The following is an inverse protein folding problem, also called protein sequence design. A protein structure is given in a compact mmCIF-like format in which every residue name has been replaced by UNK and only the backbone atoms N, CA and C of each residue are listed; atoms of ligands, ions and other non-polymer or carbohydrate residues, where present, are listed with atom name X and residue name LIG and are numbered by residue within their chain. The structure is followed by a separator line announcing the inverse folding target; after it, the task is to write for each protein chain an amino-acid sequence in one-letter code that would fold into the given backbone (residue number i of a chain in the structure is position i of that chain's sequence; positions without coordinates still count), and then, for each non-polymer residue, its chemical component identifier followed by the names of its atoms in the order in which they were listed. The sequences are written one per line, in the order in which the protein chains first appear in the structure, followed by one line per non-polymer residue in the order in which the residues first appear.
data_IF_767749772487
#
_entry.id   IF_767749772487
#
_cell.length_a   1.000
_cell.length_b   1.000
_cell.length_c   1.000
_cell.angle_alpha   90.00
_cell.angle_beta   90.00
_cell.angle_gamma   90.00
#
_symmetry.space_group_name_H-M   'P 1'
#
loop_
_entity.id
_entity.type
_entity.pdbx_description
1 polymer ?
#
# COMPACT_ATOMS: atom_id res chain seq x y z
N UNK A 1 10.41 -22.97 -38.55
CA UNK A 1 8.94 -22.75 -38.22
C UNK A 1 9.54 -22.71 -36.45
N UNK A 2 9.16 -21.45 -36.09
CA UNK A 2 9.38 -20.26 -34.43
C UNK A 2 9.79 -21.64 -33.31
N UNK A 3 10.68 -21.80 -32.78
CA UNK A 3 11.42 -21.91 -31.64
C UNK A 3 11.62 -20.95 -30.78
N UNK A 4 10.46 -20.04 -29.86
CA UNK A 4 10.52 -19.21 -28.87
C UNK A 4 11.24 -19.20 -28.05
N UNK A 5 12.51 -18.78 -28.04
CA UNK A 5 13.85 -19.11 -26.59
C UNK A 5 13.25 -18.03 -25.68
N UNK A 6 12.25 -18.43 -24.68
CA UNK A 6 12.13 -17.58 -23.31
C UNK A 6 13.38 -17.14 -22.50
N UNK A 7 14.36 -15.99 -22.91
CA UNK A 7 15.45 -15.34 -22.78
C UNK A 7 15.14 -14.67 -21.12
N UNK A 8 15.21 -15.68 -20.24
CA UNK A 8 15.02 -14.72 -18.93
C UNK A 8 16.44 -14.15 -18.75
N UNK A 9 15.68 -12.91 -19.00
CA UNK A 9 16.49 -11.57 -18.21
C UNK A 9 16.73 -11.55 -16.96
N UNK A 10 18.25 -12.48 -16.83
CA UNK A 10 19.01 -12.21 -15.20
C UNK A 10 19.12 -10.83 -14.95
N UNK A 11 18.18 -10.54 -14.07
CA UNK A 11 18.09 -9.19 -13.47
C UNK A 11 19.09 -8.90 -12.42
N UNK A 12 20.16 -8.91 -12.57
CA UNK A 12 21.57 -8.68 -11.71
C UNK A 12 21.10 -8.46 -10.27
N UNK A 13 21.56 -9.01 -8.75
CA UNK A 13 21.19 -8.72 -7.62
C UNK A 13 21.65 -7.01 -7.70
N UNK A 14 20.58 -6.37 -6.61
CA UNK A 14 20.91 -4.72 -6.74
C UNK A 14 21.96 -4.73 -6.09
N UNK A 15 23.17 -3.93 -6.62
CA UNK A 15 24.30 -3.65 -5.63
C UNK A 15 24.05 -2.42 -5.81
N UNK A 16 24.22 -1.50 -4.74
CA UNK A 16 24.26 0.01 -4.33
C UNK A 16 25.70 0.58 -4.58
N UNK A 17 25.67 1.22 -5.27
CA UNK A 17 27.49 1.57 -5.35
C UNK A 17 27.18 2.76 -4.85
N UNK A 18 28.49 2.91 -3.45
CA UNK A 18 28.93 4.13 -2.71
C UNK A 18 29.22 5.36 -3.68
N UNK A 19 28.41 6.78 -3.43
CA UNK A 19 28.73 7.95 -4.01
C UNK A 19 30.76 7.95 -4.44
N UNK A 20 30.61 7.92 -5.32
CA UNK A 20 32.48 8.31 -5.57
C UNK A 20 32.81 9.64 -4.97
N UNK A 21 33.45 9.70 -4.17
CA UNK A 21 34.69 10.62 -3.78
C UNK A 21 35.04 11.58 -5.24
N UNK A 22 35.10 12.69 -5.06
CA UNK A 22 35.33 13.26 -6.38
C UNK A 22 36.89 13.46 -5.84
N UNK A 23 37.93 13.15 -6.95
CA UNK A 23 39.69 12.88 -6.79
C UNK A 23 40.03 11.66 -6.26
N UNK A 24 40.95 11.15 -6.59
CA UNK A 24 42.09 11.72 -7.59
C UNK A 24 42.17 10.32 -8.64
N UNK A 25 42.57 10.16 -9.89
CA UNK A 25 43.49 9.47 -10.24
C UNK A 25 45.07 10.47 -10.55
N UNK A 26 46.00 9.67 -10.41
CA UNK A 26 47.53 10.30 -9.65
C UNK A 26 48.16 11.43 -10.95
N UNK A 27 48.97 12.04 -9.75
CA UNK A 27 50.49 12.52 -10.27
C UNK A 27 50.14 14.47 -10.33
N UNK A 28 51.53 15.32 -9.71
CA UNK A 28 51.62 15.64 -8.23
C UNK A 28 51.64 16.94 -8.10
N UNK A 29 50.41 17.37 -7.42
CA UNK A 29 50.52 18.86 -6.32
C UNK A 29 50.08 19.83 -7.49
N UNK A 30 49.65 21.40 -6.76
CA UNK A 30 49.20 21.42 -5.01
C UNK A 30 47.90 21.81 -5.26
N UNK A 31 47.14 21.84 -3.92
CA UNK A 31 46.03 22.33 -3.43
C UNK A 31 44.61 21.25 -3.54
N UNK A 32 45.09 20.28 -2.17
CA UNK A 32 43.92 19.35 -1.54
C UNK A 32 42.68 21.22 -0.93
N UNK A 33 41.66 20.98 -2.38
CA UNK A 33 40.55 21.21 -1.70
C UNK A 33 39.93 20.47 -0.94
N UNK A 34 40.45 20.14 0.21
CA UNK A 34 39.11 19.86 0.97
C UNK A 34 37.58 20.35 1.38
N UNK A 35 36.60 19.39 -0.19
CA UNK A 35 35.75 19.97 -0.44
C UNK A 35 34.93 19.25 1.11
N UNK A 36 34.37 19.95 1.64
CA UNK A 36 33.84 19.06 3.12
C UNK A 36 32.57 18.57 2.60
N UNK A 37 31.95 17.48 2.76
CA UNK A 37 31.20 16.74 2.45
C UNK A 37 29.77 17.32 3.06
N UNK A 38 28.70 17.59 2.36
CA UNK A 38 27.62 18.49 2.85
C UNK A 38 27.26 17.34 3.58
N UNK A 39 26.50 17.82 4.75
CA UNK A 39 25.60 16.79 5.78
C UNK A 39 24.69 15.63 5.19
N UNK A 40 23.97 15.98 4.38
CA UNK A 40 23.20 14.86 3.85
C UNK A 40 23.85 13.83 2.72
N UNK A 41 24.66 14.44 2.02
CA UNK A 41 25.73 13.41 1.14
C UNK A 41 26.34 12.49 2.19
N UNK A 42 26.56 12.88 3.60
CA UNK A 42 27.12 11.67 4.53
C UNK A 42 26.22 10.52 4.49
N UNK A 43 24.95 11.39 5.25
CA UNK A 43 24.07 10.26 5.40
C UNK A 43 23.53 9.66 4.19
N UNK A 44 23.86 9.71 2.98
CA UNK A 44 23.12 8.96 1.74
C UNK A 44 24.52 8.02 1.64
N UNK A 45 25.79 8.28 1.76
CA UNK A 45 26.96 7.41 2.57
C UNK A 45 26.64 6.45 3.44
N UNK A 46 26.70 6.56 4.61
CA UNK A 46 26.20 6.18 5.72
C UNK A 46 25.22 4.99 5.52
N UNK A 47 24.21 5.42 4.76
CA UNK A 47 23.04 4.63 4.03
C UNK A 47 23.70 3.19 3.20
N UNK A 48 24.40 3.97 2.41
CA UNK A 48 25.43 2.67 1.37
C UNK A 48 25.58 1.74 2.12
N UNK A 49 26.87 1.88 3.27
CA UNK A 49 27.55 1.35 4.09
C UNK A 49 26.34 0.75 5.32
N UNK A 50 25.55 1.04 5.54
CA UNK A 50 24.72 0.38 6.74
C UNK A 50 24.15 -0.84 5.90
N UNK A 51 23.53 -1.06 4.58
CA UNK A 51 22.95 -1.77 3.55
C UNK A 51 24.18 -2.59 3.27
N UNK A 52 25.29 -2.33 2.68
CA UNK A 52 26.27 -3.72 2.71
C UNK A 52 26.43 -4.25 3.53
N UNK A 53 26.47 -3.66 5.28
CA UNK A 53 26.66 -4.37 6.28
C UNK A 53 25.68 -5.52 6.52
N UNK A 54 24.52 -5.40 5.87
CA UNK A 54 22.95 -6.37 6.27
C UNK A 54 22.32 -5.06 7.31
N UNK A 55 22.71 -4.28 7.65
CA UNK A 55 21.74 -3.48 8.32
C UNK A 55 20.78 -2.48 7.40
N UNK A 56 19.51 -2.82 6.98
CA UNK A 56 19.09 -2.24 6.47
C UNK A 56 17.91 -1.90 6.66
N UNK A 57 17.54 -1.50 7.72
CA UNK A 57 16.53 -0.68 8.36
C UNK A 57 17.67 0.90 9.03
N UNK A 58 18.62 0.42 10.03
CA UNK A 58 19.69 1.82 9.53
C UNK A 58 19.87 1.93 8.11
N UNK A 59 20.22 1.38 6.97
CA UNK A 59 20.15 1.92 5.47
C UNK A 59 18.72 2.90 5.32
N UNK A 60 18.21 2.62 5.45
CA UNK A 60 16.71 3.11 5.11
C UNK A 60 16.54 4.68 6.02
N UNK A 61 16.60 4.46 7.12
CA UNK A 61 16.48 5.61 8.24
C UNK A 61 17.33 6.43 7.46
N UNK A 62 18.62 6.57 7.18
CA UNK A 62 20.12 6.95 7.06
C UNK A 62 19.45 7.64 5.38
N UNK A 63 19.02 6.72 4.07
CA UNK A 63 18.40 7.40 3.62
C UNK A 63 16.75 8.60 3.16
N UNK A 64 16.15 8.25 4.63
CA UNK A 64 14.88 9.16 4.68
C UNK A 64 16.06 10.39 5.12
N UNK A 65 16.88 10.48 6.48
CA UNK A 65 17.29 11.56 6.50
C UNK A 65 18.08 12.23 5.92
N UNK A 66 18.96 11.80 4.76
CA UNK A 66 19.71 12.41 3.87
C UNK A 66 18.34 13.05 2.48
N UNK A 67 17.42 12.19 2.44
CA UNK A 67 16.24 13.08 1.66
C UNK A 67 15.66 14.22 2.32
N UNK A 68 15.58 14.24 3.94
CA UNK A 68 14.68 15.77 4.12
C UNK A 68 15.90 16.46 4.63
N UNK A 69 16.99 16.45 4.71
CA UNK A 69 18.03 17.17 4.63
C UNK A 69 18.89 17.98 3.49
N UNK A 70 18.03 17.54 2.32
CA UNK A 70 18.80 17.94 0.80
C UNK A 70 18.40 19.20 0.82
N UNK A 71 19.46 20.45 0.66
CA UNK A 71 19.30 21.89 0.39
C UNK A 71 18.23 21.97 -0.76
N UNK A 72 17.91 21.48 -1.76
CA UNK A 72 17.33 21.81 -2.39
C UNK A 72 16.54 20.63 -3.17
N UNK A 73 15.47 20.74 -3.42
CA UNK A 73 14.32 19.70 -4.27
C UNK A 73 14.83 19.52 -5.37
N UNK A 74 16.00 20.03 -6.13
CA UNK A 74 16.51 19.20 -6.96
C UNK A 74 18.34 19.27 -7.16
N UNK A 75 18.12 18.79 -5.60
CA UNK A 75 19.86 18.31 -5.82
C UNK A 75 19.85 16.94 -6.63
N UNK A 76 21.06 16.96 -7.11
CA UNK A 76 21.09 15.51 -8.66
C UNK A 76 20.96 14.25 -7.76
N UNK A 77 21.37 14.26 -6.51
CA UNK A 77 21.14 12.76 -6.15
C UNK A 77 19.82 12.99 -4.97
N UNK A 78 19.02 13.35 -4.85
CA UNK A 78 17.99 13.52 -4.39
C UNK A 78 16.61 12.78 -4.63
N UNK A 79 16.59 12.45 -5.95
CA UNK A 79 16.06 11.18 -6.43
C UNK A 79 16.62 9.51 -5.95
N UNK A 80 17.93 9.62 -6.55
CA UNK A 80 18.32 7.99 -5.92
C UNK A 80 18.33 8.13 -4.41
N UNK A 81 18.23 8.56 -3.70
CA UNK A 81 18.23 9.08 -2.41
C UNK A 81 16.75 8.26 -1.98
N UNK A 82 16.02 9.06 -2.23
CA UNK A 82 14.59 8.98 -1.90
C UNK A 82 14.34 7.21 -2.44
N UNK A 83 14.84 7.07 -4.16
CA UNK A 83 14.56 5.76 -4.88
C UNK A 83 15.39 4.91 -3.63
N UNK A 84 16.42 5.09 -3.12
CA UNK A 84 16.89 3.75 -1.84
C UNK A 84 16.20 3.77 -0.97
N UNK A 85 15.61 4.53 -0.33
CA UNK A 85 14.87 4.49 0.91
C UNK A 85 13.65 3.59 0.55
N UNK A 86 12.74 3.87 -0.59
CA UNK A 86 11.66 3.14 -1.17
C UNK A 86 11.74 1.98 -1.96
N UNK A 87 13.14 1.71 -2.27
CA UNK A 87 13.03 0.01 -2.93
C UNK A 87 13.72 -0.41 -1.73
N UNK A 88 13.89 -0.13 -0.23
CA UNK A 88 14.59 -0.98 0.74
C UNK A 88 13.01 -1.50 1.32
N UNK A 89 11.90 -0.67 1.09
CA UNK A 89 10.96 -0.79 1.71
C UNK A 89 9.88 -1.93 1.04
N UNK A 90 9.98 -1.82 -0.43
CA UNK A 90 9.38 -2.80 -0.96
C UNK A 90 9.60 -3.83 -1.55
N UNK A 91 11.27 -3.96 -1.03
CA UNK A 91 11.84 -5.56 -1.38
C UNK A 91 11.76 -6.48 0.43
N UNK A 92 10.85 -5.71 0.96
CA UNK A 92 10.22 -6.59 2.44
C UNK A 92 11.54 -7.03 2.74
N UNK A 93 12.38 -6.61 3.24
CA UNK A 93 14.09 -6.82 3.90
C UNK A 93 13.09 -6.68 5.61
N UNK A 94 12.63 -6.06 6.11
CA UNK A 94 12.28 -5.41 7.36
C UNK A 94 10.80 -5.42 7.33
N UNK A 95 9.67 -5.41 8.31
CA UNK A 95 8.65 -5.18 8.42
C UNK A 95 8.36 -3.80 7.96
N UNK A 96 7.27 -2.02 7.50
CA UNK A 96 7.69 -1.22 7.88
C UNK A 96 6.78 -0.77 9.05
N UNK A 97 7.77 0.56 9.51
CA UNK A 97 6.58 1.03 10.72
C UNK A 97 5.76 2.03 10.67
N UNK A 98 4.82 2.50 11.60
CA UNK A 98 3.89 3.56 11.49
C UNK A 98 4.91 4.90 11.03
N UNK A 99 6.35 5.25 11.18
CA UNK A 99 7.06 6.58 10.40
C UNK A 99 7.33 6.28 9.72
N UNK A 100 7.51 5.12 8.71
CA UNK A 100 7.62 5.08 7.45
C UNK A 100 6.85 5.40 6.49
N UNK A 101 5.46 4.96 7.37
CA UNK A 101 3.99 5.25 6.43
C UNK A 101 3.56 6.83 6.36
N UNK A 102 4.09 7.69 7.79
CA UNK A 102 3.84 8.81 7.93
C UNK A 102 4.84 9.72 7.06
N UNK A 103 5.79 9.52 6.81
CA UNK A 103 7.57 9.80 6.28
C UNK A 103 6.88 9.76 4.50
N UNK A 104 6.24 8.73 4.38
CA UNK A 104 5.98 8.92 2.61
C UNK A 104 4.80 9.03 2.60
N UNK A 105 3.82 9.37 3.05
CA UNK A 105 2.67 9.89 3.43
C UNK A 105 2.62 11.98 2.58
N UNK A 106 3.55 12.04 4.01
CA UNK A 106 4.01 13.33 4.27
C UNK A 106 4.71 14.04 2.51
N UNK A 107 5.63 13.14 2.17
CA UNK A 107 6.02 13.52 1.30
C UNK A 107 5.22 13.38 -0.35
N UNK A 108 4.29 12.16 -0.19
CA UNK A 108 3.03 12.30 -1.20
C UNK A 108 1.91 13.70 -1.30
N UNK A 109 2.19 14.09 0.07
CA UNK A 109 1.14 15.22 0.31
C UNK A 109 1.81 16.79 -0.06
N UNK A 110 2.76 16.74 0.31
CA UNK A 110 3.59 18.50 0.22
C UNK A 110 3.35 18.52 -1.52
N UNK A 111 2.43 19.55 -1.43
CA UNK A 111 2.22 20.14 -2.77
C UNK A 111 3.97 21.25 -3.05
N UNK A 112 4.58 21.23 -2.21
CA UNK A 112 6.04 21.55 -3.14
C UNK A 112 6.82 20.68 -3.57
N UNK A 113 6.72 19.27 -3.34
CA UNK A 113 7.50 18.33 -3.91
C UNK A 113 7.32 18.26 -5.30
N UNK A 114 8.55 17.60 -5.87
CA UNK A 114 7.80 17.63 -7.69
C UNK A 114 7.36 15.84 -7.34
N UNK A 115 6.31 15.81 -8.63
CA UNK A 115 5.29 15.23 -9.12
C UNK A 115 5.99 13.84 -8.69
N UNK A 116 7.59 13.63 -9.36
CA UNK A 116 8.55 12.55 -9.17
C UNK A 116 8.44 11.96 -8.36
N UNK A 117 9.06 12.45 -6.73
CA UNK A 117 8.97 12.03 -5.74
C UNK A 117 7.45 11.46 -5.03
N UNK A 118 6.60 12.67 -5.04
CA UNK A 118 5.29 12.31 -4.89
C UNK A 118 4.60 11.00 -5.36
N UNK A 119 4.82 10.42 -6.42
CA UNK A 119 4.49 9.67 -7.34
C UNK A 119 5.03 8.00 -6.22
N UNK A 120 6.68 8.52 -6.36
CA UNK A 120 7.27 7.22 -6.33
C UNK A 120 6.97 6.87 -4.62
N UNK A 121 6.28 8.05 -3.38
CA UNK A 121 6.01 7.76 -2.49
C UNK A 121 4.35 6.96 -2.23
N UNK A 122 3.60 7.64 -2.46
CA UNK A 122 2.50 6.91 -3.09
C UNK A 122 2.46 5.82 -3.75
N UNK A 123 3.28 5.37 -4.80
CA UNK A 123 3.58 3.73 -5.11
C UNK A 123 4.11 3.33 -3.99
N UNK A 124 5.13 3.45 -3.63
CA UNK A 124 5.85 2.78 -2.39
C UNK A 124 4.62 2.31 -1.69
N UNK A 125 3.44 3.52 -0.66
CA UNK A 125 2.52 3.18 0.04
C UNK A 125 1.71 1.75 -0.50
N UNK A 126 1.80 2.16 -1.56
CA UNK A 126 0.58 1.27 -2.36
C UNK A 126 1.29 -0.32 -2.47
N UNK A 127 2.40 -0.57 -2.43
CA UNK A 127 2.95 -1.55 -2.55
C UNK A 127 3.31 -2.39 -1.17
N UNK A 128 3.28 -1.25 0.13
CA UNK A 128 3.68 -1.83 1.46
C UNK A 128 2.03 -2.56 1.87
N UNK A 129 0.59 -1.30 1.41
CA UNK A 129 -0.46 -1.86 1.55
C UNK A 129 -1.02 -3.14 0.82
N UNK A 130 -0.24 -3.19 0.12
CA UNK A 130 -0.70 -4.27 -0.73
C UNK A 130 0.28 -5.94 -0.22
N UNK A 131 1.35 -5.58 0.44
CA UNK A 131 2.02 -6.98 1.52
C UNK A 131 1.59 -6.64 2.92
N UNK A 132 0.33 -5.74 3.64
CA UNK A 132 -0.71 -5.84 4.27
C UNK A 132 -1.51 -6.33 3.93
N UNK A 133 -2.23 -6.81 2.81
CA UNK A 133 -3.06 -7.28 2.10
C UNK A 133 -4.74 -6.47 2.32
N UNK A 134 -4.24 -5.25 2.27
CA UNK A 134 -5.08 -3.97 2.43
C UNK A 134 -5.43 -3.62 0.77
N UNK A 135 -5.62 -4.37 0.06
CA UNK A 135 -6.28 -4.16 -1.53
C UNK A 135 -6.91 -2.88 -2.01
N UNK A 136 -7.60 -2.59 -1.12
CA UNK A 136 -8.67 -1.67 -1.67
C UNK A 136 -7.70 0.02 -1.25
N UNK A 137 -7.09 0.13 -0.19
CA UNK A 137 -5.97 1.28 0.31
C UNK A 137 -4.87 1.09 -0.65
N UNK A 138 -4.39 -0.16 -1.39
CA UNK A 138 -2.97 -0.57 -2.20
C UNK A 138 -3.63 0.27 -3.51
N UNK A 139 -4.52 -0.07 -3.74
CA UNK A 139 -5.52 0.72 -4.90
C UNK A 139 -5.77 2.02 -5.58
N UNK A 140 -6.38 2.72 -4.46
CA UNK A 140 -6.31 4.33 -4.08
C UNK A 140 -4.72 5.00 -3.99
N UNK A 141 -3.66 4.32 -3.19
CA UNK A 141 -2.65 4.50 -3.70
C UNK A 141 -2.07 4.66 -5.00
N UNK A 142 -2.13 3.57 -5.80
CA UNK A 142 -1.56 3.43 -7.07
C UNK A 142 -2.45 4.58 -8.20
N UNK A 143 -3.68 4.92 -8.11
CA UNK A 143 -4.43 5.78 -8.31
C UNK A 143 -3.58 7.21 -8.01
N UNK A 144 -3.48 7.44 -6.86
CA UNK A 144 -2.80 8.72 -6.31
C UNK A 144 -1.77 8.50 -6.91
N UNK A 145 -0.72 7.88 -7.13
CA UNK A 145 0.69 7.77 -7.66
C UNK A 145 0.43 8.31 -9.40
N UNK A 146 -0.26 7.90 -9.81
CA UNK A 146 -0.85 7.93 -11.43
C UNK A 146 -1.31 9.13 -11.54
N UNK A 147 -1.98 9.76 -10.57
CA UNK A 147 -2.69 11.27 -10.64
C UNK A 147 -1.27 11.95 -10.90
N UNK A 148 -0.28 12.22 -10.04
CA UNK A 148 1.07 12.59 -10.13
C UNK A 148 1.64 12.72 -11.10
N UNK A 149 1.76 11.79 -11.36
CA UNK A 149 2.56 11.43 -12.61
C UNK A 149 1.94 12.37 -13.94
N UNK A 150 0.71 12.22 -14.55
CA UNK A 150 -0.08 12.56 -15.10
C UNK A 150 0.01 14.03 -14.89
N UNK A 151 0.63 14.40 -14.09
CA UNK A 151 0.06 16.34 -13.39
C UNK A 151 1.60 16.67 -13.11
N UNK A 152 2.58 16.23 -13.80
CA UNK A 152 4.25 16.46 -13.85
C UNK A 152 3.87 17.51 -15.33
N UNK A 153 4.26 19.07 -15.17
CA UNK A 153 4.57 19.59 -16.22
C UNK A 153 5.80 19.33 -17.00
N UNK A 154 5.42 20.09 -18.16
CA UNK A 154 6.92 19.50 -18.99
C UNK A 154 7.93 20.24 -18.88
N UNK A 155 8.15 21.15 -18.13
CA UNK A 155 9.50 21.92 -17.02
C UNK A 155 10.05 20.84 -16.23
N UNK A 156 9.39 20.15 -15.15
CA UNK A 156 9.78 18.63 -14.79
C UNK A 156 10.38 17.58 -14.88
N UNK A 157 9.31 17.68 -16.36
CA UNK A 157 9.54 16.19 -16.84
C UNK A 157 10.86 16.45 -17.33
N UNK A 158 11.20 17.75 -18.38
CA UNK A 158 12.20 17.71 -18.82
C UNK A 158 13.54 17.64 -17.94
N UNK A 159 13.75 17.97 -16.91
CA UNK A 159 14.90 18.19 -15.73
C UNK A 159 15.61 16.56 -16.02
N UNK A 160 16.59 16.47 -15.26
CA UNK A 160 17.74 15.00 -15.12
C UNK A 160 17.66 14.59 -13.73
N UNK A 161 17.80 13.47 -13.83
CA UNK A 161 18.44 12.85 -12.45
C UNK A 161 19.15 11.78 -12.10
N UNK A 162 19.80 11.57 -11.69
CA UNK A 162 20.99 10.34 -11.25
C UNK A 162 19.77 9.10 -10.42
N UNK A 163 20.09 8.19 -11.51
CA UNK A 163 19.48 6.85 -11.51
C UNK A 163 20.54 5.91 -11.66
N UNK A 164 20.04 4.79 -11.24
CA UNK A 164 20.96 3.34 -11.54
C UNK A 164 20.13 3.35 -13.04
N UNK A 165 21.71 2.84 -13.78
CA UNK A 165 21.19 2.15 -15.19
C UNK A 165 22.12 0.67 -15.20
N UNK A 166 21.81 -0.23 -16.10
CA UNK A 166 22.66 -1.05 -16.83
C UNK A 166 24.16 -1.02 -16.18
N UNK A 167 24.79 0.13 -16.87
CA UNK A 167 26.16 0.36 -16.69
C UNK A 167 26.43 1.56 -15.72
N UNK A 168 25.79 1.13 -14.75
CA UNK A 168 26.08 1.77 -13.20
C UNK A 168 25.30 3.79 -13.02
N UNK A 169 25.72 3.93 -12.34
CA UNK A 169 25.09 5.53 -11.99
C UNK A 169 24.85 6.31 -12.70
N UNK A 170 23.65 6.07 -13.59
CA UNK A 170 23.98 7.62 -15.05
C UNK A 170 22.58 8.14 -14.73
N UNK A 171 22.83 9.49 -15.60
CA UNK A 171 21.07 10.43 -15.79
C UNK A 171 20.52 10.26 -16.48
N UNK A 172 19.26 10.55 -16.05
CA UNK A 172 17.39 10.37 -17.24
C UNK A 172 16.87 11.34 -16.63
N UNK A 173 15.85 11.68 -17.66
CA UNK A 173 14.82 13.21 -17.88
C UNK A 173 13.82 12.18 -16.82
N UNK A 174 13.29 12.97 -15.84
CA UNK A 174 12.47 12.83 -15.11
C UNK A 174 11.27 12.21 -15.62
N UNK A 175 10.60 12.63 -17.12
CA UNK A 175 9.47 11.89 -17.55
C UNK A 175 10.00 10.35 -17.88
N UNK A 176 11.00 10.12 -18.07
CA UNK A 176 11.34 8.83 -18.58
C UNK A 176 11.33 7.94 -16.89
N UNK A 177 11.79 8.56 -16.08
CA UNK A 177 11.46 7.89 -14.42
C UNK A 177 10.04 7.86 -14.90
N UNK A 178 9.72 8.60 -14.80
CA UNK A 178 8.00 8.57 -14.29
C UNK A 178 7.08 7.46 -14.94
N UNK A 179 7.59 7.71 -16.17
CA UNK A 179 6.71 6.79 -17.21
C UNK A 179 7.22 5.38 -16.75
N UNK A 180 8.41 5.32 -16.93
CA UNK A 180 9.08 3.64 -16.41
C UNK A 180 8.16 3.13 -15.13
N UNK A 181 8.29 3.90 -13.90
CA UNK A 181 7.84 3.65 -13.13
C UNK A 181 5.88 3.20 -12.98
N UNK A 182 5.69 3.96 -13.77
CA UNK A 182 4.19 3.83 -13.73
C UNK A 182 3.49 2.85 -14.77
N UNK A 183 4.12 2.26 -15.85
CA UNK A 183 4.43 0.82 -16.31
C UNK A 183 4.41 -0.17 -15.21
N UNK A 184 4.80 0.14 -14.17
CA UNK A 184 4.67 -1.07 -12.81
C UNK A 184 3.48 -0.99 -12.18
N UNK A 185 3.22 0.57 -11.76
CA UNK A 185 1.92 0.99 -11.00
C UNK A 185 0.63 0.62 -12.19
N UNK A 186 0.39 0.87 -12.87
CA UNK A 186 -0.66 0.61 -13.78
C UNK A 186 -0.93 -1.03 -14.13
N UNK A 187 0.75 -1.76 -14.02
CA UNK A 187 0.19 -3.29 -14.40
C UNK A 187 -0.25 -3.51 -12.94
N UNK A 188 0.21 -3.32 -11.69
CA UNK A 188 -0.29 -3.35 -10.19
C UNK A 188 -1.68 -3.14 -10.12
N UNK A 189 -1.95 -1.92 -10.64
CA UNK A 189 -3.79 -1.63 -10.25
C UNK A 189 -3.97 -2.23 -11.06
N UNK A 190 -4.39 -3.06 -12.86
CA UNK A 190 -4.64 -3.60 -13.60
C UNK A 190 -5.34 -4.93 -13.02
N UNK A 191 -4.25 -5.47 -12.05
CA UNK A 191 -4.40 -6.55 -11.33
C UNK A 191 -5.41 -6.40 -10.50
N UNK A 192 -5.66 -5.11 -9.89
CA UNK A 192 -6.46 -5.05 -8.19
C UNK A 192 -7.78 -5.32 -9.15
N UNK A 193 -8.09 -4.09 -10.36
CA UNK A 193 -8.87 -3.80 -10.92
C UNK A 193 -9.76 -5.14 -11.76
N UNK A 194 -8.78 -5.75 -12.41
CA UNK A 194 -9.34 -7.38 -12.81
C UNK A 194 -10.02 -8.14 -11.87
N UNK A 195 -9.23 -8.05 -10.85
CA UNK A 195 -9.82 -9.05 -9.64
C UNK A 195 -11.10 -8.61 -8.96
N UNK A 196 -11.18 -6.89 -9.24
CA UNK A 196 -12.59 -6.49 -8.90
C UNK A 196 -13.64 -6.87 -10.04
N UNK A 197 -13.28 -6.91 -11.22
CA UNK A 197 -14.16 -6.86 -12.42
C UNK A 197 -14.75 -8.22 -12.37
N UNK A 198 -13.49 -9.93 -11.84
CA UNK A 198 -13.57 -10.89 -12.41
C UNK A 198 -14.51 -11.73 -11.48
N UNK A 199 -15.72 -11.27 -10.67
CA UNK A 199 -16.53 -11.74 -9.65
C UNK A 199 -17.68 -12.68 -10.63
N UNK A 200 -17.75 -13.15 -11.74
CA UNK A 200 -18.40 -13.89 -12.16
C UNK A 200 -18.32 -14.81 -13.63
N UNK A 201 -17.22 -14.90 -13.73
CA UNK A 201 -16.68 -16.55 -14.64
C UNK A 201 -15.63 -17.14 -14.26
N UNK A 202 -15.44 -18.28 -13.60
CA UNK A 202 -13.81 -19.03 -13.96
C UNK A 202 -13.55 -19.74 -15.25
N UNK A 203 -12.91 -20.37 -15.57
CA UNK A 203 -11.68 -20.80 -15.10
C UNK A 203 -11.04 -20.13 -15.29
N UNK A 204 -9.29 -20.50 -14.62
CA UNK A 204 -7.91 -20.38 -14.90
C UNK A 204 -7.35 -19.47 -16.09
N UNK A 205 -6.04 -18.87 -15.40
CA UNK A 205 -5.17 -18.00 -16.86
C UNK A 205 -5.57 -16.51 -16.78
N UNK A 206 -5.08 -16.33 -15.82
CA UNK A 206 -4.54 -14.76 -16.31
C UNK A 206 -3.16 -14.78 -15.74
N UNK A 207 -1.91 -14.98 -16.33
CA UNK A 207 -0.41 -15.19 -15.97
C UNK A 207 0.27 -14.12 -15.64
N UNK A 208 -0.70 -12.64 -15.29
CA UNK A 208 0.24 -11.67 -15.27
C UNK A 208 0.84 -11.43 -14.23
N UNK A 209 2.63 -11.77 -14.06
CA UNK A 209 2.84 -11.62 -12.29
C UNK A 209 2.95 -10.00 -12.20
N UNK A 210 2.60 -10.24 -10.69
CA UNK A 210 2.63 -8.49 -10.08
C UNK A 210 4.02 -8.48 -9.70
N UNK A 211 4.21 -7.16 -10.03
CA UNK A 211 6.06 -6.85 -10.22
C UNK A 211 6.81 -5.99 -8.92
N UNK A 212 7.51 -6.40 -8.45
CA UNK A 212 8.28 -5.50 -7.38
C UNK A 212 8.80 -4.20 -8.19
N UNK A 213 9.75 -3.40 -7.26
CA UNK A 213 10.64 -2.43 -8.38
C UNK A 213 12.05 -3.36 -8.97
N UNK A 214 12.30 -4.26 -8.15
CA UNK A 214 13.70 -5.05 -9.38
C UNK A 214 12.79 -6.33 -9.91
N UNK A 215 11.46 -6.29 -10.57
CA UNK A 215 11.38 -7.00 -11.26
C UNK A 215 10.75 -8.53 -10.80
N UNK A 216 11.37 -8.56 -9.43
CA UNK A 216 10.87 -10.00 -8.97
C UNK A 216 9.08 -9.77 -8.58
N UNK A 217 8.78 -11.15 -8.90
CA UNK A 217 7.16 -11.15 -8.42
C UNK A 217 7.28 -11.26 -7.06
N UNK A 218 5.92 -10.18 -6.90
CA UNK A 218 5.49 -10.19 -5.25
C UNK A 218 4.21 -11.31 -5.16
N UNK A 219 4.94 -11.62 -3.67
CA UNK A 219 4.50 -13.44 -3.04
C UNK A 219 2.75 -12.65 -4.14
N UNK A 220 2.11 -14.22 -4.81
CA UNK A 220 0.94 -14.07 -5.44
C UNK A 220 -0.08 -15.43 -4.41
N UNK A 221 -1.08 -14.62 -4.00
CA UNK A 221 -1.72 -15.16 -3.02
C UNK A 221 -2.25 -16.26 -3.81
N UNK A 222 -1.69 -17.78 -3.88
CA UNK A 222 -1.66 -19.03 -4.02
C UNK A 222 -3.14 -19.24 -3.86
N UNK A 223 -4.23 -18.36 -2.96
CA UNK A 223 -5.29 -18.62 -1.82
C UNK A 223 -6.34 -17.71 -2.57
N UNK A 224 -6.16 -17.02 -3.72
CA UNK A 224 -6.90 -16.55 -4.94
C UNK A 224 -8.23 -17.37 -5.53
N UNK A 225 -8.57 -18.54 -4.58
CA UNK A 225 -9.73 -19.26 -4.90
C UNK A 225 -10.60 -18.50 -4.55
N UNK A 226 -11.15 -18.30 -5.68
CA UNK A 226 -12.82 -17.45 -5.69
C UNK A 226 -13.16 -18.18 -3.98
N UNK A 227 -13.59 -17.00 -3.55
CA UNK A 227 -14.45 -17.59 -2.31
C UNK A 227 -16.32 -17.34 -3.23
N UNK A 228 -15.99 -18.63 -3.03
CA UNK A 228 -17.89 -19.12 -3.64
C UNK A 228 -18.50 -18.27 -1.94
N UNK A 229 -18.96 -16.98 -2.08
CA UNK A 229 -19.93 -16.10 -1.28
C UNK A 229 -21.06 -16.87 -1.98
N UNK A 230 -22.14 -17.43 -1.40
CA UNK A 230 -23.12 -18.08 -2.31
C UNK A 230 -23.85 -16.08 -2.19
N UNK A 231 -24.67 -16.14 -3.19
CA UNK A 231 -24.96 -15.36 -4.10
C UNK A 231 -25.01 -14.02 -2.05
N UNK A 232 -24.64 -13.55 -1.90
CA UNK A 232 -24.49 -12.16 -1.08
C UNK A 232 -24.71 -11.28 -2.09
N UNK A 233 -26.31 -10.45 -2.07
CA UNK A 233 -26.07 -9.06 -2.55
C UNK A 233 -24.87 -8.31 -2.22
N UNK A 234 -24.33 -7.48 -3.47
CA UNK A 234 -23.02 -6.44 -3.04
C UNK A 234 -23.50 -5.36 -2.50
N UNK A 235 -24.89 -5.24 -2.04
CA UNK A 235 -25.03 -4.42 -1.17
C UNK A 235 -25.02 -4.25 0.61
N UNK A 236 -24.95 -5.89 0.76
CA UNK A 236 -24.85 -6.07 1.97
C UNK A 236 -23.09 -5.98 2.41
N UNK A 237 -22.33 -6.21 1.86
CA UNK A 237 -20.45 -5.22 2.03
C UNK A 237 -20.32 -4.27 2.38
N UNK A 238 -20.90 -3.78 2.37
CA UNK A 238 -20.82 -2.42 2.56
C UNK A 238 -20.35 -1.65 4.21
N UNK A 239 -19.13 -1.95 4.74
CA UNK A 239 -18.71 -1.05 5.69
C UNK A 239 -19.27 -0.33 6.04
N UNK A 240 -20.42 -0.53 6.98
CA UNK A 240 -20.86 1.31 8.08
C UNK A 240 -20.03 1.92 7.93
N UNK A 241 -20.43 3.20 8.02
CA UNK A 241 -19.90 4.22 8.40
C UNK A 241 -19.38 5.40 7.20
N UNK A 242 -19.29 5.22 6.07
CA UNK A 242 -18.36 6.27 5.20
C UNK A 242 -20.11 6.70 4.30
N UNK A 243 -21.05 5.93 4.03
CA UNK A 243 -22.46 6.11 3.41
C UNK A 243 -23.67 6.20 4.57
N UNK A 244 -24.33 6.81 3.78
CA UNK A 244 -26.02 6.60 4.40
C UNK A 244 -26.42 5.11 4.20
N UNK A 245 -27.00 4.57 5.16
CA UNK A 245 -27.84 3.08 4.90
C UNK A 245 -28.75 3.08 4.10
N UNK A 246 -29.69 4.93 4.41
CA UNK A 246 -31.01 4.86 3.48
C UNK A 246 -31.05 5.71 2.04
N UNK A 247 -29.62 6.35 2.08
CA UNK A 247 -29.92 7.22 0.58
C UNK A 247 -28.46 6.98 -0.16
N UNK A 248 -27.55 6.61 0.57
CA UNK A 248 -26.42 6.04 -0.42
C UNK A 248 -25.09 7.31 -0.12
N UNK A 249 -25.88 8.61 0.09
CA UNK A 249 -24.88 9.51 -0.02
C UNK A 249 -24.03 9.38 0.93
N UNK A 250 -22.95 9.99 0.49
CA UNK A 250 -21.42 10.03 1.41
C UNK A 250 -21.31 11.12 2.41
N UNK A 251 -20.42 11.38 3.39
CA UNK A 251 -19.93 12.76 4.16
C UNK A 251 -19.73 13.57 3.03
N UNK A 252 -19.20 13.83 2.36
CA UNK A 252 -18.71 14.58 1.22
C UNK A 252 -19.78 15.37 0.43
N UNK A 253 -20.50 14.13 0.00
CA UNK A 253 -21.51 14.56 -0.92
C UNK A 253 -22.59 15.41 -0.10
N UNK A 254 -23.05 15.40 1.50
CA UNK A 254 -23.86 15.69 2.32
C UNK A 254 -22.67 16.87 2.97
N UNK A 255 -21.67 17.22 2.74
CA UNK A 255 -20.96 18.22 3.87
C UNK A 255 -21.29 17.94 5.17
N UNK A 256 -21.42 17.12 5.79
CA UNK A 256 -21.61 16.73 7.11
C UNK A 256 -20.26 16.29 8.04
N UNK A 257 -19.80 16.71 8.70
CA UNK A 257 -19.08 16.37 9.79
C UNK A 257 -18.75 15.08 10.17
N UNK A 258 -19.83 13.99 10.10
CA UNK A 258 -20.29 12.38 10.54
C UNK A 258 -21.95 12.53 10.09
N UNK A 259 -21.90 10.77 9.90
CA UNK A 259 -23.28 10.15 9.98
C UNK A 259 -23.80 9.58 11.46
N UNK A 260 -24.99 10.43 11.54
CA UNK A 260 -25.63 9.43 12.77
C UNK A 260 -25.75 8.15 13.03
N UNK A 261 -25.00 7.19 13.95
CA UNK A 261 -25.50 6.17 14.40
C UNK A 261 -27.06 5.66 14.84
N UNK A 262 -27.45 4.55 14.38
CA UNK A 262 -28.89 3.93 15.26
C UNK A 262 -28.32 4.21 16.30
N UNK A 263 -29.23 4.60 17.11
CA UNK A 263 -29.36 4.24 18.73
C UNK A 263 -29.20 2.99 19.23
N UNK A 264 -29.65 2.17 18.38
CA UNK A 264 -30.18 0.65 19.15
C UNK A 264 -28.74 -0.22 18.50
N UNK A 265 -28.65 -0.42 16.81
CA UNK A 265 -27.97 -1.27 16.77
C UNK A 265 -26.16 -0.66 16.81
N UNK A 266 -25.80 0.94 17.15
CA UNK A 266 -24.94 1.10 16.45
C UNK A 266 -24.27 1.22 15.00
N UNK A 267 -24.70 0.31 14.17
CA UNK A 267 -23.99 -0.44 13.34
C UNK A 267 -24.53 0.16 11.79
N UNK A 268 -25.64 0.87 11.87
CA UNK A 268 -26.00 1.69 10.79
C UNK A 268 -26.11 2.89 11.05
N UNK A 269 -25.87 3.66 10.15
CA UNK A 269 -25.10 5.25 9.74
C UNK A 269 -26.20 6.08 8.94
N UNK A 270 -26.67 7.23 9.08
CA UNK A 270 -27.43 7.67 8.97
C UNK A 270 -27.42 9.32 8.91
N UNK A 271 -27.52 9.80 7.45
CA UNK A 271 -27.14 11.48 7.19
C UNK A 271 -28.58 12.16 8.43
N UNK A 272 -29.55 11.78 8.31
CA UNK A 272 -30.75 12.65 9.25
C UNK A 272 -31.78 11.41 9.86
N UNK A 273 -32.36 12.04 10.79
CA UNK A 273 -33.48 11.00 11.39
C UNK A 273 -34.52 10.91 10.22
N UNK A 274 -34.75 11.24 9.31
CA UNK A 274 -35.63 10.55 8.03
C UNK A 274 -35.07 9.44 7.52
N UNK A 275 -34.04 9.97 7.10
CA UNK A 275 -33.36 8.35 6.75
C UNK A 275 -33.36 7.27 7.33
N UNK A 276 -33.34 7.66 9.18
CA UNK A 276 -33.19 6.37 9.71
C UNK A 276 -34.25 5.88 9.87
N UNK A 277 -35.50 6.78 10.01
CA UNK A 277 -36.92 6.19 9.69
C UNK A 277 -37.56 5.22 8.38
N UNK A 278 -36.74 6.02 7.44
CA UNK A 278 -37.03 5.68 6.59
C UNK A 278 -36.22 3.84 6.22
N UNK A 279 -35.16 3.78 6.70
CA UNK A 279 -34.46 2.33 6.68
C UNK A 279 -35.02 1.79 7.30
N UNK A 280 -35.73 2.28 8.77
CA UNK A 280 -36.01 1.84 9.32
C UNK A 280 -37.52 0.72 9.04
N UNK A 281 -38.36 1.33 8.31
CA UNK A 281 -39.31 1.00 7.67
C UNK A 281 -39.17 -0.29 6.96
N UNK A 282 -38.10 0.29 6.17
CA UNK A 282 -37.87 -0.32 4.97
C UNK A 282 -36.91 -1.87 5.11
N UNK A 283 -36.91 -2.27 6.52
CA UNK A 283 -36.30 -3.58 6.95
C UNK A 283 -35.58 -3.66 8.14
N UNK A 284 -34.80 -2.36 8.27
CA UNK A 284 -33.71 -2.61 9.58
C UNK A 284 -33.98 -2.96 11.07
N UNK A 285 -35.10 -2.90 10.94
CA UNK A 285 -35.88 -3.12 12.54
C UNK A 285 -35.68 -4.69 12.60
N UNK A 286 -35.90 -5.15 11.25
CA UNK A 286 -35.90 -6.83 11.54
C UNK A 286 -34.47 -7.26 11.48
N UNK A 287 -33.62 -6.37 11.59
CA UNK A 287 -31.97 -6.57 10.86
C UNK A 287 -31.15 -5.83 12.66
N UNK A 288 -32.05 -5.41 12.72
CA UNK A 288 -31.58 -4.09 13.97
C UNK A 288 -31.53 -4.76 15.52
N UNK A 289 -30.15 -5.45 15.87
CA UNK A 289 -30.14 -6.12 17.58
C UNK A 289 -29.01 -4.88 18.28
N UNK A 290 -28.97 -4.96 19.34
CA UNK A 290 -28.25 -4.78 19.89
C UNK A 290 -26.38 -5.11 19.83
N UNK A 291 -25.60 -3.90 19.87
CA UNK A 291 -23.89 -4.38 20.04
C UNK A 291 -23.70 -5.78 20.67
N UNK A 292 -23.39 -6.66 20.15
CA UNK A 292 -22.53 -8.18 20.83
C UNK A 292 -24.04 -9.32 20.76
N UNK A 293 -25.25 -8.59 20.01
CA UNK A 293 -26.26 -9.89 19.62
C UNK A 293 -25.90 -10.22 18.07
N UNK A 294 -25.42 -11.46 18.24
CA UNK A 294 -25.21 -12.49 17.19
C UNK A 294 -26.18 -13.12 17.18
N UNK A 295 -26.29 -13.56 15.89
CA UNK A 295 -27.60 -15.19 15.75
C UNK A 295 -25.96 -15.99 14.55
N UNK A 296 -26.53 -17.68 14.42
CA UNK A 296 -26.36 -18.19 13.40
C UNK A 296 -26.40 -17.36 12.35
N UNK A 297 -25.24 -17.81 11.41
CA UNK A 297 -25.53 -16.94 9.54
C UNK A 297 -24.94 -15.75 9.97
N UNK A 298 -24.83 -15.19 10.77
CA UNK A 298 -24.28 -13.30 10.47
C UNK A 298 -22.78 -13.13 10.06
N UNK A 299 -23.03 -12.53 9.41
CA UNK A 299 -21.27 -12.11 8.95
C UNK A 299 -20.54 -10.99 9.94
N UNK A 300 -19.82 -10.96 10.33
CA UNK A 300 -19.02 -10.27 10.99
C UNK A 300 -17.65 -9.89 11.25
N UNK A 301 -16.91 -8.99 11.02
CA UNK A 301 -15.55 -8.77 10.90
C UNK A 301 -14.71 -8.49 12.61
N UNK A 302 -13.87 -9.32 12.70
CA UNK A 302 -12.61 -9.47 13.32
C UNK A 302 -12.34 -8.40 13.58
N UNK A 303 -11.68 -7.65 14.89
CA UNK A 303 -11.00 -7.29 14.95
C UNK A 303 -10.37 -7.42 16.76
N UNK A 304 -9.06 -6.63 17.11
CA UNK A 304 -8.72 -6.51 18.51
C UNK A 304 -8.09 -7.73 18.79
N UNK A 305 -7.77 -9.10 18.08
CA UNK A 305 -7.05 -10.18 18.27
C UNK A 305 -5.68 -9.90 18.33
N UNK A 306 -5.56 -10.09 19.74
CA UNK A 306 -3.25 -9.90 20.10
C UNK A 306 -2.96 -11.40 19.47
N UNK A 307 -3.15 -12.50 19.53
CA UNK A 307 -2.36 -13.60 19.11
C UNK A 307 -2.95 -14.22 17.85
N UNK A 308 -3.80 -13.24 17.13
CA UNK A 308 -4.04 -14.11 15.05
C UNK A 308 -4.25 -12.40 15.03
N UNK A 309 -3.09 -11.30 15.29
CA UNK A 309 -3.93 -9.58 14.92
C UNK A 309 -3.92 -10.38 13.14
N UNK A 310 -3.12 -11.05 12.47
CA UNK A 310 -3.70 -11.37 11.07
C UNK A 310 -4.40 -11.50 10.57
N UNK A 311 -5.93 -12.03 11.41
CA UNK A 311 -7.09 -12.08 11.04
C UNK A 311 -8.19 -10.87 11.11
N UNK A 312 -7.35 -9.48 11.94
CA UNK A 312 -8.16 -8.43 12.57
C UNK A 312 -8.62 -7.79 11.05
N UNK A 313 -10.29 -7.95 10.24
CA UNK A 313 -9.85 -6.78 9.01
C UNK A 313 -11.10 -8.22 8.04
N UNK A 314 -11.04 -9.31 8.73
CA UNK A 314 -11.40 -10.57 7.77
C UNK A 314 -13.04 -10.91 8.24
N UNK A 315 -13.64 -10.48 7.34
CA UNK A 315 -15.31 -10.95 7.49
C UNK A 315 -15.32 -12.58 7.60
N UNK A 316 -15.83 -13.18 8.41
CA UNK A 316 -16.13 -14.14 8.88
C UNK A 316 -17.73 -14.51 9.15
N UNK A 317 -18.42 -15.51 9.11
CA UNK A 317 -19.47 -16.26 9.61
C UNK A 317 -19.74 -16.65 11.13
N UNK A 318 -20.74 -16.34 11.76
CA UNK A 318 -21.05 -16.93 12.93
C UNK A 318 -21.74 -18.45 12.64
N UNK A 319 -21.42 -19.10 13.17
CA UNK A 319 -21.35 -20.63 13.39
C UNK A 319 -22.77 -20.44 14.77
N UNK A 320 -21.93 -20.04 15.57
CA UNK A 320 -22.88 -20.05 16.53
C UNK A 320 -21.89 -19.99 18.45
N UNK A 321 -22.98 -19.72 19.67
CA UNK A 321 -21.76 -19.29 20.74
C UNK A 321 -20.40 -21.11 20.73
N UNK A 322 -19.71 -20.50 21.33
CA UNK A 322 -18.73 -22.32 22.37
C UNK A 322 -19.60 -22.69 23.17
N UNK A 323 -19.55 -24.56 23.06
CA UNK A 323 -19.93 -24.92 23.65
C UNK A 323 -19.10 -25.20 25.56
N UNK A 324 -17.74 -24.61 25.11
CA UNK A 324 -16.97 -24.97 26.04
C UNK A 324 -16.63 -23.25 27.46
N UNK A 325 -16.81 -21.77 26.74
CA UNK A 325 -16.78 -21.02 27.33
C UNK A 325 -18.08 -19.55 27.05
N UNK A 326 -18.27 -19.25 28.12
CA UNK A 326 -19.47 -17.92 27.91
C UNK A 326 -18.89 -16.83 26.99
N UNK A 327 -19.67 -16.27 26.23
CA UNK A 327 -19.40 -15.10 25.61
C UNK A 327 -18.35 -14.90 24.79
N UNK A 328 -17.96 -16.33 24.68
CA UNK A 328 -16.95 -16.40 22.92
C UNK A 328 -18.34 -17.56 21.91
N UNK A 329 -18.24 -17.04 20.96
CA UNK A 329 -18.24 -16.81 19.49
C UNK A 329 -17.88 -17.93 18.64
N UNK A 330 -17.90 -19.38 17.93
CA UNK A 330 -17.40 -19.86 16.99
C UNK A 330 -17.94 -19.50 15.72
N UNK A 331 -16.54 -18.86 14.88
CA UNK A 331 -17.08 -18.36 13.15
C UNK A 331 -16.22 -19.62 12.70
N UNK A 332 -16.62 -19.03 11.79
CA UNK A 332 -16.19 -19.77 10.14
C UNK A 332 -15.14 -19.34 9.17
N UNK A 333 -13.68 -19.84 9.08
CA UNK A 333 -12.90 -18.36 8.35
C UNK A 333 -13.13 -19.24 7.19
N UNK A 334 -13.81 -18.68 6.33
CA UNK A 334 -14.08 -19.42 4.73
C UNK A 334 -12.61 -19.65 4.01
N UNK A 335 -11.58 -18.14 4.28
CA UNK A 335 -10.27 -18.56 3.96
C UNK A 335 -9.67 -19.45 4.17
N UNK A 336 -9.78 -20.47 5.24
CA UNK A 336 -8.71 -21.49 6.09
C UNK A 336 -9.76 -22.79 5.70
N UNK A 337 -11.36 -22.89 5.67
CA UNK A 337 -12.02 -24.03 5.80
C UNK A 337 -12.39 -24.28 7.69
N UNK A 338 -12.06 -23.64 8.43
CA UNK A 338 -11.85 -23.89 10.05
C UNK A 338 -12.57 -22.55 10.37
N UNK A 339 -13.23 -23.23 11.63
CA UNK A 339 -13.62 -22.68 12.75
C UNK A 339 -12.85 -21.94 13.73
N UNK A 340 -12.92 -20.93 14.50
CA UNK A 340 -12.45 -20.70 15.40
C UNK A 340 -13.26 -19.77 16.56
N UNK A 341 -13.01 -20.14 17.37
CA UNK A 341 -13.64 -19.76 18.82
C UNK A 341 -12.91 -18.40 18.93
N UNK A 342 -14.39 -16.95 19.03
CA UNK A 342 -13.49 -15.20 19.21
C UNK A 342 -14.55 -14.70 20.45
N UNK A 343 -14.10 -13.75 21.10
CA UNK A 343 -14.35 -13.16 22.12
C UNK A 343 -15.45 -12.55 21.49
N UNK A 344 -16.70 -11.77 21.66
CA UNK A 344 -18.09 -11.28 21.20
C UNK A 344 -16.90 -9.66 21.06
N UNK A 345 -16.18 -9.39 22.10
CA UNK A 345 -15.63 -8.28 21.87
C UNK A 345 -14.77 -7.98 20.61
N UNK A 346 -14.25 -9.41 20.04
CA UNK A 346 -13.21 -9.07 18.54
C UNK A 346 -14.36 -9.56 17.61
N UNK A 347 -15.47 -9.00 17.72
CA UNK A 347 -16.72 -9.01 16.60
C UNK A 347 -17.25 -7.57 16.13
N UNK A 348 -17.40 -7.54 15.39
CA UNK A 348 -18.16 -6.11 14.62
C UNK A 348 -19.31 -6.50 13.28
#
# INVERSE_FOLDING_TARGET
KHSSTTERRRFSSFRIPIFPNRGIKTSPGPRIVTTTMKAHERLANEAVLAFHRGDKRTSADKYLASFLSSPSKWTQHRWYILHGYTSILREKYFPPTTGDFDALDSIASDKSEPKLYRSEAAWTIGILRWDARERIEAADQYRRAIRYAERADGKERRRRVMTMTESGVGEKTVGKVIDENMDLVRSNLAILERSAQRINTLPDIDRTPVLRSDGTTMERDIRGGAVVVPDVDPERLAVGGNRCDACRRGIDDLKLRALKRCGRCQMAFYCSSECQKSAWRAGHKEACRKPGQFEPGDHVMLKGLKSKSIWNGWVVQVVGPTDDREGRWTVQIFQEGRTVSVAANNIE
#
